data_IF_587175595985
#
_entry.id   IF_587175595985
#
_cell.length_a   1.000
_cell.length_b   1.000
_cell.length_c   1.000
_cell.angle_alpha   90.00
_cell.angle_beta   90.00
_cell.angle_gamma   90.00
#
_symmetry.space_group_name_H-M   'P 1'
#
loop_
_entity.id
_entity.type
_entity.pdbx_description
1 polymer ?
#
# COMPACT_ATOMS: atom_id res chain seq x y z
N UNK A 1 -19.42 0.50 -24.82
CA UNK A 1 -19.26 1.29 -23.82
C UNK A 1 -19.07 1.06 -22.54
N UNK A 2 -17.99 0.83 -21.65
CA UNK A 2 -17.58 0.53 -20.38
C UNK A 2 -18.40 0.95 -19.35
N UNK A 3 -19.25 0.87 -18.73
CA UNK A 3 -20.24 1.72 -17.48
C UNK A 3 -19.34 2.37 -16.17
N UNK A 4 -18.97 3.77 -16.46
CA UNK A 4 -18.18 3.89 -15.18
C UNK A 4 -18.44 3.99 -13.86
N UNK A 5 -19.93 3.12 -14.02
CA UNK A 5 -20.25 3.19 -12.68
C UNK A 5 -19.62 1.90 -11.89
N UNK A 6 -19.18 0.63 -12.53
CA UNK A 6 -18.77 -0.36 -12.17
C UNK A 6 -17.94 -0.71 -11.95
N UNK A 7 -17.54 -0.61 -10.57
CA UNK A 7 -16.07 -0.51 -9.64
C UNK A 7 -16.07 -2.03 -9.35
N UNK A 8 -16.16 -3.25 -9.75
CA UNK A 8 -16.01 -4.55 -9.52
C UNK A 8 -14.71 -4.98 -10.65
N UNK A 9 -13.67 -5.05 -9.87
CA UNK A 9 -12.60 -5.36 -11.26
C UNK A 9 -11.63 -6.55 -9.89
N UNK A 10 -10.75 -7.12 -10.85
CA UNK A 10 -10.04 -7.85 -9.94
C UNK A 10 -8.63 -7.65 -9.88
N UNK A 11 -8.30 -8.17 -8.12
CA UNK A 11 -7.56 -7.24 -7.45
C UNK A 11 -6.29 -7.07 -8.17
N UNK A 12 -5.71 -7.75 -9.10
CA UNK A 12 -4.61 -7.54 -9.81
C UNK A 12 -4.19 -6.46 -10.70
N UNK A 13 -5.25 -6.21 -11.41
CA UNK A 13 -5.80 -5.31 -12.44
C UNK A 13 -5.71 -4.11 -11.47
N UNK A 14 -6.05 -4.40 -10.77
CA UNK A 14 -6.92 -2.61 -9.31
C UNK A 14 -5.32 -2.23 -9.01
N UNK A 15 -4.24 -3.22 -8.36
CA UNK A 15 -3.14 -2.79 -7.98
C UNK A 15 -2.32 -2.23 -9.00
N UNK A 16 -2.34 -2.96 -10.45
CA UNK A 16 -0.99 -2.64 -11.66
C UNK A 16 -1.69 -1.50 -12.31
N UNK A 17 -3.23 -1.12 -11.86
CA UNK A 17 -3.70 0.29 -13.13
C UNK A 17 -3.28 1.42 -11.52
N UNK A 18 -3.53 1.42 -10.50
CA UNK A 18 -3.39 2.20 -9.65
C UNK A 18 -2.71 2.57 -8.55
N UNK A 19 -1.75 1.22 -8.73
CA UNK A 19 -0.82 1.50 -7.57
C UNK A 19 0.80 1.85 -8.48
N UNK A 20 1.58 2.43 -8.26
CA UNK A 20 2.81 2.63 -9.05
C UNK A 20 4.00 2.80 -7.67
N UNK A 21 5.48 3.01 -8.09
CA UNK A 21 6.17 2.87 -7.36
C UNK A 21 6.08 4.42 -7.11
N UNK A 22 6.94 4.79 -5.48
CA UNK A 22 6.38 5.86 -5.25
C UNK A 22 5.41 6.71 -4.56
N UNK A 23 4.08 5.53 -4.83
CA UNK A 23 2.85 6.43 -4.62
C UNK A 23 2.91 5.81 -2.98
N UNK A 24 1.93 7.17 -2.81
CA UNK A 24 1.55 7.40 -1.02
C UNK A 24 -0.09 6.66 -1.10
N UNK A 25 -0.06 5.98 -0.07
CA UNK A 25 -1.10 5.35 -0.16
C UNK A 25 -1.43 4.66 1.39
N UNK A 26 -2.68 4.69 2.45
CA UNK A 26 -3.03 4.58 3.48
C UNK A 26 -4.00 3.18 3.50
N UNK A 27 -3.46 1.84 4.19
CA UNK A 27 -4.34 1.00 4.20
C UNK A 27 -5.30 1.39 5.76
N UNK A 28 -6.71 1.07 5.34
CA UNK A 28 -7.62 0.77 6.60
C UNK A 28 -7.31 -0.87 7.26
N UNK A 29 -7.32 -0.41 8.54
CA UNK A 29 -7.15 -1.74 9.63
C UNK A 29 -7.17 -1.59 10.68
N UNK A 30 -7.66 -2.27 12.07
CA UNK A 30 -6.98 -1.55 13.10
C UNK A 30 -6.40 -3.23 13.89
N UNK A 31 -5.39 -3.12 14.14
CA UNK A 31 -4.23 -4.15 14.85
C UNK A 31 -4.31 -5.37 13.34
N UNK A 32 -4.88 -6.36 14.13
CA UNK A 32 -5.46 -7.26 13.40
C UNK A 32 -6.37 -8.26 12.48
N UNK A 33 -7.49 -7.00 12.98
CA UNK A 33 -9.02 -7.11 12.33
C UNK A 33 -8.60 -6.13 10.50
N UNK A 34 -9.56 -6.72 9.69
CA UNK A 34 -9.91 -5.91 8.44
C UNK A 34 -8.78 -5.55 7.78
N UNK A 35 -7.57 -6.09 7.94
CA UNK A 35 -6.27 -5.82 7.58
C UNK A 35 -6.29 -6.04 5.48
N UNK A 36 -6.37 -5.58 4.43
CA UNK A 36 -6.41 -6.31 2.92
C UNK A 36 -5.48 -6.82 3.12
N UNK A 37 -5.20 -8.00 3.55
CA UNK A 37 -3.83 -9.07 3.25
C UNK A 37 -3.90 -9.42 1.99
N UNK A 38 -4.78 -9.59 1.21
CA UNK A 38 -5.08 -10.13 -0.58
C UNK A 38 -4.44 -8.56 -0.84
N UNK A 39 -4.47 -7.30 -1.21
CA UNK A 39 -4.14 -6.02 -1.43
C UNK A 39 -2.65 -6.13 -1.33
N UNK A 40 -2.37 -6.20 0.11
CA UNK A 40 -0.83 -6.08 0.70
C UNK A 40 0.01 -7.34 -0.33
N UNK A 41 -0.05 -8.79 -0.23
CA UNK A 41 0.60 -9.29 -1.41
C UNK A 41 0.18 -9.42 -2.46
N UNK A 42 -0.64 -8.85 -3.40
CA UNK A 42 -0.63 -8.74 -4.53
C UNK A 42 0.66 -7.23 -5.00
N UNK A 43 0.38 -6.43 -3.66
CA UNK A 43 1.66 -5.58 -4.16
C UNK A 43 2.93 -5.71 -3.98
N UNK A 44 3.02 -6.78 -3.34
CA UNK A 44 4.45 -7.44 -2.76
C UNK A 44 4.88 -8.69 -4.46
N UNK A 45 4.19 -9.11 -4.44
CA UNK A 45 3.84 -10.45 -5.99
C UNK A 45 3.96 -9.21 -7.24
N UNK A 46 3.85 -7.86 -7.05
CA UNK A 46 4.26 -7.59 -8.66
C UNK A 46 5.18 -6.18 -8.18
N UNK A 47 5.38 -6.92 -6.79
CA UNK A 47 7.47 -6.33 -6.97
C UNK A 47 7.37 -4.17 -6.75
N UNK A 48 6.25 -3.74 -6.93
CA UNK A 48 6.03 -2.16 -6.39
C UNK A 48 6.69 -1.40 -4.92
N UNK A 49 7.40 -0.46 -5.21
CA UNK A 49 8.39 -0.50 -4.58
C UNK A 49 8.08 0.98 -3.91
N UNK A 50 8.92 1.42 -3.43
CA UNK A 50 8.85 2.99 -2.76
C UNK A 50 7.83 3.35 -2.59
N UNK A 51 6.57 2.87 -1.37
CA UNK A 51 5.15 2.86 -0.84
C UNK A 51 5.70 3.71 -0.04
N UNK A 52 4.84 5.05 0.15
CA UNK A 52 4.99 5.85 1.40
C UNK A 52 3.45 5.83 2.13
N UNK A 53 3.57 4.60 3.44
CA UNK A 53 2.57 4.52 4.08
C UNK A 53 2.05 5.38 4.97
N UNK A 54 0.94 5.81 4.98
CA UNK A 54 0.33 6.59 6.04
C UNK A 54 -0.61 5.55 6.65
N UNK A 55 -0.21 5.21 8.33
CA UNK A 55 -0.98 4.03 9.24
C UNK A 55 -1.60 4.55 10.74
N UNK A 56 -2.24 4.25 10.65
CA UNK A 56 -3.05 5.11 12.46
C UNK A 56 -2.53 3.59 13.19
N UNK A 57 -2.61 2.54 13.22
CA UNK A 57 -2.53 1.37 13.94
C UNK A 57 -1.77 0.62 12.88
N UNK A 58 -0.04 0.37 13.46
CA UNK A 58 0.54 -1.38 12.70
C UNK A 58 0.13 -2.24 12.91
N UNK A 59 -0.28 -2.51 11.93
CA UNK A 59 -1.12 -3.71 11.52
C UNK A 59 -0.32 -4.41 11.20
N UNK A 60 -0.61 -6.43 10.63
CA UNK A 60 0.22 -7.19 10.13
C UNK A 60 0.71 -6.88 8.21
N UNK A 61 -0.44 -6.35 8.12
CA UNK A 61 0.09 -5.91 6.31
C UNK A 61 0.99 -4.81 6.13
N UNK A 62 1.06 -4.08 7.67
CA UNK A 62 2.43 -3.52 6.98
C UNK A 62 3.80 -3.95 7.11
N UNK A 63 3.78 -4.99 8.25
CA UNK A 63 5.01 -5.77 8.55
C UNK A 63 5.45 -6.71 7.51
N UNK A 64 4.12 -7.45 6.50
CA UNK A 64 4.40 -7.71 5.40
C UNK A 64 5.21 -7.34 4.08
N UNK A 65 4.81 -5.78 4.25
CA UNK A 65 4.97 -4.98 3.29
C UNK A 65 6.35 -4.41 3.62
N UNK A 66 7.30 -4.30 4.90
CA UNK A 66 8.32 -4.37 5.17
C UNK A 66 8.91 -5.47 5.05
N UNK A 67 8.59 -6.77 5.20
CA UNK A 67 9.34 -7.92 5.02
C UNK A 67 9.46 -8.18 3.15
N UNK A 68 8.68 -8.15 2.87
CA UNK A 68 8.53 -7.60 1.32
C UNK A 68 9.38 -6.46 0.70
N UNK A 69 10.32 -5.98 1.12
CA UNK A 69 11.17 -4.52 0.71
C UNK A 69 9.99 -3.63 0.14
N UNK A 70 9.07 -3.86 0.05
CA UNK A 70 8.00 -2.31 -0.48
C UNK A 70 8.00 -1.12 -0.02
N UNK A 71 8.50 -0.62 1.65
CA UNK A 71 7.73 0.32 1.87
C UNK A 71 9.42 1.06 1.84
N UNK A 72 9.28 2.38 1.76
CA UNK A 72 10.51 3.51 1.50
C UNK A 72 10.30 4.38 2.49
N UNK A 73 9.21 4.66 3.14
CA UNK A 73 9.12 5.44 4.30
C UNK A 73 7.34 4.76 5.09
N UNK A 74 7.76 5.12 6.55
CA UNK A 74 6.38 4.73 7.16
C UNK A 74 6.34 6.30 7.89
N UNK A 75 5.16 6.79 8.33
CA UNK A 75 5.18 8.27 9.37
C UNK A 75 5.66 8.14 10.84
N UNK A 76 6.56 6.58 11.35
CA UNK A 76 6.99 6.83 12.30
C UNK A 76 7.75 7.71 12.66
N UNK A 77 7.68 8.86 12.99
CA UNK A 77 9.05 9.45 13.65
C UNK A 77 10.29 9.55 13.67
N UNK A 78 10.53 9.53 12.29
CA UNK A 78 12.46 9.83 12.13
C UNK A 78 12.60 10.97 10.96
N UNK A 79 12.13 12.12 11.97
CA UNK A 79 12.83 13.53 11.41
C UNK A 79 14.26 13.57 10.36
N UNK A 80 13.91 14.04 8.84
CA UNK A 80 15.36 14.12 8.43
C UNK A 80 15.61 13.54 7.07
N UNK A 81 14.03 13.16 6.21
CA UNK A 81 14.23 12.56 5.20
C UNK A 81 12.97 12.93 4.11
N UNK A 82 12.65 14.11 4.10
CA UNK A 82 12.00 14.72 3.25
C UNK A 82 13.01 15.55 2.52
N UNK A 83 12.83 15.01 0.92
CA UNK A 83 13.30 15.89 -0.12
C UNK A 83 12.80 16.82 -0.50
N UNK A 84 13.21 18.55 -0.51
CA UNK A 84 12.23 19.48 -1.11
C UNK A 84 11.95 19.17 -2.64
N UNK A 85 10.54 19.23 -2.85
CA UNK A 85 9.61 19.06 -3.65
C UNK A 85 9.57 20.30 -5.03
#
# INVERSE_FOLDING_TARGET
MADRRNKVMDLDEAIRTYVRDGSHMSIGGFSISRNPMAAVYAIIRQGIKNLHFYVHSNGTGIDELIGGGCISRLPEGRPGRDPPG
#
